data_IF_793742962660
#
_entry.id   IF_793742962660
#
_cell.length_a   1.000
_cell.length_b   1.000
_cell.length_c   1.000
_cell.angle_alpha   90.00
_cell.angle_beta   90.00
_cell.angle_gamma   90.00
#
_symmetry.space_group_name_H-M   'P 1'
#
loop_
_entity.id
_entity.type
_entity.pdbx_description
1 polymer ?
#
# COMPACT_ATOMS: atom_id res chain seq x y z
N UNK A 1 -21.51 -20.01 -15.46
CA UNK A 1 -21.73 -18.56 -14.52
C UNK A 1 -20.36 -18.97 -13.59
N UNK A 2 -19.66 -18.38 -12.93
CA UNK A 2 -18.73 -18.20 -12.10
C UNK A 2 -19.56 -16.87 -11.66
N UNK A 3 -20.17 -16.73 -10.14
CA UNK A 3 -20.27 -15.61 -9.81
C UNK A 3 -18.93 -15.30 -8.99
N UNK A 4 -18.52 -13.68 -9.70
CA UNK A 4 -17.52 -13.16 -9.02
C UNK A 4 -17.78 -12.81 -7.22
N UNK A 5 -17.17 -13.81 -6.73
CA UNK A 5 -17.30 -13.65 -5.38
C UNK A 5 -16.62 -12.40 -5.55
N UNK A 6 -16.41 -11.09 -4.95
CA UNK A 6 -16.20 -9.77 -4.09
C UNK A 6 -15.40 -10.48 -3.10
N UNK A 7 -14.15 -11.21 -3.17
CA UNK A 7 -13.17 -11.28 -1.74
C UNK A 7 -13.19 -10.62 -1.55
N UNK A 8 -13.78 -9.55 -0.18
CA UNK A 8 -13.13 -8.33 0.57
C UNK A 8 -11.74 -9.26 1.10
N UNK A 9 -10.77 -8.91 0.31
CA UNK A 9 -9.26 -8.96 0.52
C UNK A 9 -8.79 -8.74 1.84
N UNK A 10 -8.90 -8.93 3.06
CA UNK A 10 -7.91 -8.76 4.30
C UNK A 10 -7.94 -7.60 4.57
N UNK A 11 -9.46 -7.18 5.49
CA UNK A 11 -9.28 -6.00 6.61
C UNK A 11 -8.41 -6.18 7.45
N UNK A 12 -7.24 -4.66 7.39
CA UNK A 12 -6.39 -4.24 8.06
C UNK A 12 -6.67 -4.32 9.78
N UNK A 13 -6.14 -4.71 10.44
CA UNK A 13 -6.63 -5.08 11.89
C UNK A 13 -6.21 -3.26 12.26
N UNK A 14 -6.81 -3.34 13.55
CA UNK A 14 -6.85 -1.83 14.12
C UNK A 14 -5.33 -1.42 14.15
N UNK A 15 -4.44 -2.30 14.71
CA UNK A 15 -3.25 -2.31 15.34
C UNK A 15 -2.20 -2.19 13.90
N UNK A 16 -2.57 -2.48 12.96
CA UNK A 16 -2.26 -2.44 11.34
C UNK A 16 -2.37 -1.16 10.92
N UNK A 17 -3.82 -0.62 11.13
CA UNK A 17 -4.32 0.47 10.80
C UNK A 17 -3.57 1.44 11.46
N UNK A 18 -3.37 1.64 12.98
CA UNK A 18 -2.57 2.28 13.40
C UNK A 18 -1.39 2.81 13.34
N UNK A 19 -0.44 1.59 13.28
CA UNK A 19 1.10 1.63 12.95
C UNK A 19 1.28 2.41 11.94
N UNK A 20 0.17 1.78 10.59
CA UNK A 20 0.50 2.72 9.55
C UNK A 20 0.30 4.45 9.15
N UNK A 21 -0.66 4.57 9.98
CA UNK A 21 -1.28 6.14 10.27
C UNK A 21 0.09 6.88 11.00
N UNK A 22 0.75 6.30 12.49
CA UNK A 22 1.67 6.55 12.95
C UNK A 22 3.29 6.63 11.94
N UNK A 23 3.10 5.56 10.88
CA UNK A 23 4.50 5.72 10.09
C UNK A 23 4.45 6.92 9.14
N UNK A 24 2.97 6.55 8.44
CA UNK A 24 2.67 7.80 7.96
C UNK A 24 2.92 9.27 8.17
N UNK A 25 2.64 9.88 9.55
CA UNK A 25 3.19 10.97 10.81
C UNK A 25 4.56 10.97 10.61
N UNK A 26 5.30 10.39 10.50
CA UNK A 26 6.79 10.41 10.83
C UNK A 26 6.99 9.93 12.54
N UNK A 27 6.41 8.96 12.75
CA UNK A 27 6.27 8.96 14.60
C UNK A 27 7.14 7.30 14.35
N UNK A 28 7.14 6.71 13.75
CA UNK A 28 7.68 5.27 13.93
C UNK A 28 9.15 5.24 12.65
N UNK A 29 10.19 4.75 13.24
CA UNK A 29 11.80 3.88 12.44
C UNK A 29 11.32 3.11 11.90
N UNK A 30 10.68 2.30 12.48
CA UNK A 30 10.82 0.71 11.77
C UNK A 30 10.81 0.80 10.63
N UNK A 31 11.65 -0.37 9.75
CA UNK A 31 11.66 -0.83 8.67
C UNK A 31 11.22 -1.67 7.39
N UNK A 32 9.93 -1.90 8.62
CA UNK A 32 9.21 -3.14 7.90
C UNK A 32 7.96 -2.70 8.77
N UNK A 33 6.54 -3.05 7.73
CA UNK A 33 5.41 -2.65 7.92
C UNK A 33 4.63 -4.17 7.75
N UNK A 34 3.90 -4.68 8.42
CA UNK A 34 2.47 -5.48 8.02
C UNK A 34 1.34 -5.24 7.60
N UNK A 35 0.97 -5.78 6.41
CA UNK A 35 -0.72 -5.70 5.83
C UNK A 35 -0.95 -6.49 5.77
N UNK A 36 -2.28 -6.93 6.54
CA UNK A 36 -2.65 -8.62 6.72
C UNK A 36 -1.59 -9.40 6.96
N UNK A 37 -1.62 -10.72 6.63
CA UNK A 37 -0.73 -11.67 6.56
C UNK A 37 0.69 -11.28 6.04
N UNK A 38 1.08 -10.57 5.22
CA UNK A 38 1.99 -9.88 4.67
C UNK A 38 3.03 -9.03 5.70
N UNK A 39 4.23 -9.45 6.05
CA UNK A 39 5.45 -8.46 6.20
C UNK A 39 6.16 -7.93 5.16
N UNK A 40 6.31 -6.27 5.01
CA UNK A 40 6.92 -6.15 4.30
C UNK A 40 7.92 -5.09 4.92
N UNK A 41 9.18 -4.85 3.73
CA UNK A 41 10.40 -4.40 3.86
C UNK A 41 10.04 -2.88 3.32
N UNK A 42 10.46 -2.15 3.96
CA UNK A 42 10.13 -0.36 3.74
C UNK A 42 11.06 -0.11 2.66
N UNK A 43 11.03 0.14 1.49
CA UNK A 43 11.81 0.99 0.64
C UNK A 43 12.20 2.43 0.62
N UNK A 44 11.19 3.31 0.89
CA UNK A 44 11.41 4.57 0.90
C UNK A 44 10.25 5.01 1.88
N UNK A 45 10.05 5.71 2.89
CA UNK A 45 9.28 6.85 3.81
C UNK A 45 9.38 7.97 3.83
N UNK A 46 8.19 9.10 3.37
CA UNK A 46 8.62 10.46 3.14
C UNK A 46 7.32 10.83 3.36
N UNK A 47 7.02 12.39 3.28
CA UNK A 47 5.48 13.24 3.07
C UNK A 47 4.52 12.31 1.86
N UNK A 48 5.52 11.66 0.92
CA UNK A 48 4.46 11.79 -0.22
C UNK A 48 3.94 9.76 -0.25
N UNK A 49 4.13 9.07 0.60
CA UNK A 49 3.67 7.82 1.35
C UNK A 49 4.55 6.79 1.66
N UNK A 50 4.62 5.72 1.60
CA UNK A 50 5.44 4.34 1.76
C UNK A 50 5.28 3.72 0.84
N UNK A 51 6.52 3.13 0.53
CA UNK A 51 6.92 2.43 -0.62
C UNK A 51 7.08 0.94 0.08
N UNK A 52 6.76 -0.15 -0.11
CA UNK A 52 7.36 -1.39 0.75
C UNK A 52 7.67 -2.62 -0.18
N UNK A 53 8.16 -3.76 -0.23
CA UNK A 53 7.99 -5.06 -1.16
C UNK A 53 8.44 -6.50 -0.34
N UNK A 54 7.83 -7.02 -0.48
CA UNK A 54 8.15 -8.49 0.29
C UNK A 54 8.02 -9.28 -1.06
N UNK A 55 9.22 -10.01 -1.72
CA UNK A 55 9.52 -10.84 -2.92
C UNK A 55 9.14 -10.29 -4.02
N UNK A 56 8.22 -10.62 -4.64
CA UNK A 56 7.56 -10.38 -5.50
C UNK A 56 6.45 -9.16 -5.40
N UNK A 57 5.87 -8.99 -4.33
CA UNK A 57 5.10 -8.39 -3.73
C UNK A 57 5.42 -6.83 -3.90
N UNK A 58 4.32 -5.81 -4.08
CA UNK A 58 4.59 -4.41 -3.82
C UNK A 58 3.38 -3.91 -3.02
N UNK A 59 4.11 -2.70 -2.39
CA UNK A 59 2.71 -1.84 -1.46
C UNK A 59 3.31 -0.42 -1.84
N UNK A 60 2.08 0.32 -1.34
CA UNK A 60 2.30 1.57 -1.59
C UNK A 60 1.04 2.00 -0.97
N UNK A 61 1.20 3.40 0.07
CA UNK A 61 0.12 4.14 0.53
C UNK A 61 0.66 5.71 0.40
N UNK A 62 -0.82 6.22 -0.18
CA UNK A 62 -0.31 7.52 0.02
C UNK A 62 -1.31 8.12 1.04
N UNK A 63 -1.43 9.57 1.46
CA UNK A 63 -2.21 10.27 2.58
C UNK A 63 -3.19 11.45 1.28
N UNK A 64 -4.15 11.08 1.76
CA UNK A 64 -5.37 11.93 1.06
C UNK A 64 -5.65 13.46 2.71
N UNK A 65 -6.43 14.06 2.67
CA UNK A 65 -7.16 15.12 3.43
C UNK A 65 -7.54 14.09 4.75
N UNK A 66 -8.55 13.09 3.97
CA UNK A 66 -9.29 12.81 5.24
C UNK A 66 -8.65 10.77 5.21
N UNK A 67 -8.25 10.38 4.37
CA UNK A 67 -8.22 9.12 3.71
C UNK A 67 -6.62 8.75 3.64
N UNK A 68 -6.02 7.03 3.79
CA UNK A 68 -5.09 6.48 3.46
C UNK A 68 -5.20 5.86 2.10
N UNK A 69 -4.75 6.03 0.54
CA UNK A 69 -5.11 4.94 -0.32
C UNK A 69 -3.60 3.88 0.22
N UNK A 70 -4.64 2.84 -0.16
CA UNK A 70 -3.10 1.07 0.27
C UNK A 70 -3.41 0.97 -1.43
N UNK A 71 -2.26 0.67 -2.23
CA UNK A 71 -2.13 0.04 -3.83
C UNK A 71 -1.57 -0.94 -3.04
N UNK A 72 -1.47 -2.15 -3.68
CA UNK A 72 -0.91 -3.23 -3.29
C UNK A 72 -0.94 -4.34 -4.55
N UNK A 73 0.39 -4.59 -4.80
CA UNK A 73 0.44 -5.89 -5.88
C UNK A 73 0.56 -7.46 -5.36
N UNK A 74 -0.10 -8.28 -5.95
CA UNK A 74 0.29 -9.71 -5.00
C UNK A 74 0.57 -10.13 -6.17
N UNK A 75 1.76 -10.90 -5.98
CA UNK A 75 2.09 -11.84 -6.97
C UNK A 75 1.36 -13.28 -7.17
N UNK A 76 1.04 -13.36 -7.79
CA UNK A 76 0.57 -15.12 -8.09
C UNK A 76 1.93 -15.78 -8.35
N UNK A 77 1.87 -17.30 -7.87
CA UNK A 77 2.77 -18.03 -8.12
C UNK A 77 3.64 -17.86 -9.28
N UNK A 78 2.11 -17.93 -10.51
CA UNK A 78 2.54 -19.04 -11.55
C UNK A 78 2.56 -17.32 -12.59
N UNK A 79 2.57 -16.29 -12.30
CA UNK A 79 2.94 -14.79 -13.01
C UNK A 79 4.64 -14.89 -13.42
N UNK A 80 5.36 -14.53 -14.34
CA UNK A 80 6.08 -13.93 -15.08
C UNK A 80 7.36 -13.05 -13.87
N UNK A 81 8.25 -12.94 -13.78
CA UNK A 81 8.53 -12.20 -12.82
C UNK A 81 8.33 -10.32 -12.76
N UNK A 82 7.91 -9.66 -11.40
CA UNK A 82 7.53 -8.47 -11.42
C UNK A 82 7.96 -7.81 -12.28
N UNK A 83 7.32 -6.97 -13.41
CA UNK A 83 6.99 -5.69 -14.04
C UNK A 83 8.23 -4.36 -13.86
N UNK A 84 9.47 -4.25 -14.13
CA UNK A 84 10.07 -3.44 -14.09
C UNK A 84 9.64 -2.42 -13.69
N UNK A 85 10.60 -1.74 -12.78
CA UNK A 85 9.63 -0.75 -11.78
C UNK A 85 8.19 -0.61 -11.33
N UNK A 86 7.90 -1.34 -10.88
CA UNK A 86 6.76 -1.82 -10.63
C UNK A 86 6.24 -1.22 -9.05
N UNK A 87 7.31 -0.64 -8.36
CA UNK A 87 7.04 -0.16 -6.49
C UNK A 87 6.89 1.06 -7.38
N UNK A 88 7.44 2.12 -8.15
CA UNK A 88 7.49 3.04 -8.85
C UNK A 88 5.92 3.50 -9.55
N UNK A 89 5.70 2.58 -10.63
CA UNK A 89 4.31 2.57 -11.17
C UNK A 89 3.11 2.91 -9.67
N UNK A 90 3.37 1.37 -9.16
CA UNK A 90 2.29 1.68 -7.97
C UNK A 90 2.38 2.38 -6.61
N UNK A 91 3.45 3.51 -6.26
CA UNK A 91 3.35 4.36 -6.08
C UNK A 91 2.84 5.59 -6.42
N UNK A 92 3.24 5.96 -7.75
CA UNK A 92 2.29 6.94 -8.92
C UNK A 92 0.76 6.79 -8.73
N UNK A 93 0.46 5.45 -8.83
CA UNK A 93 -0.86 4.93 -8.86
C UNK A 93 -1.72 5.34 -7.62
N UNK A 94 -0.86 5.15 -6.26
CA UNK A 94 -1.79 5.68 -5.06
C UNK A 94 -1.60 6.54 -4.69
N UNK A 95 -0.49 8.09 -4.90
CA UNK A 95 -0.59 9.13 -4.92
C UNK A 95 -1.67 9.55 -6.09
N UNK A 96 -1.28 9.89 -7.10
CA UNK A 96 -2.53 10.30 -7.64
C UNK A 96 -4.12 10.12 -7.46
N UNK A 97 -4.81 8.95 -6.79
CA UNK A 97 -5.64 8.51 -6.49
C UNK A 97 -6.11 9.69 -4.93
N UNK A 98 -4.77 9.51 -3.73
CA UNK A 98 -4.64 10.54 -3.24
C UNK A 98 -4.90 12.33 -3.26
N UNK A 99 -4.30 12.51 -4.28
CA UNK A 99 -4.36 13.88 -5.29
C UNK A 99 -5.49 14.13 -5.49
N UNK A 100 -6.44 12.84 -6.51
CA UNK A 100 -7.81 12.90 -6.33
C UNK A 100 -8.67 13.30 -5.48
N UNK A 101 -8.20 12.32 -4.53
CA UNK A 101 -9.44 12.52 -3.52
C UNK A 101 -9.31 13.72 -2.46
N UNK A 102 -7.97 14.07 -2.16
CA UNK A 102 -7.63 15.63 -1.76
C UNK A 102 -8.70 16.71 -2.34
N UNK A 103 -8.01 16.47 -3.59
CA UNK A 103 -9.17 17.95 -4.84
C UNK A 103 -10.62 17.36 -4.42
N UNK A 104 -11.10 16.56 -4.26
CA UNK A 104 -12.62 16.47 -4.16
C UNK A 104 -13.20 16.76 -2.88
N UNK A 105 -12.26 17.03 -1.64
CA UNK A 105 -12.64 17.21 -0.31
C UNK A 105 -12.13 15.76 0.60
N UNK A 106 -11.53 14.60 0.37
CA UNK A 106 -11.37 13.51 1.11
C UNK A 106 -9.80 13.31 1.18
#
# INVERSE_FOLDING_TARGET
MSTGELYVRRKLTDDQSKKLAERLKGASTDTSLSVGDVKYMILTSDANGIQARKDKNAFSCSTSTTAIVIACHIHSSDAKDPTPGLNQRLGTASEKIAEYLSQSGY
#
